data_IF_754013971489
#
_entry.id   IF_754013971489
#
_cell.length_a   1.000
_cell.length_b   1.000
_cell.length_c   1.000
_cell.angle_alpha   90.00
_cell.angle_beta   90.00
_cell.angle_gamma   90.00
#
_symmetry.space_group_name_H-M   'P 1'
#
loop_
_entity.id
_entity.type
_entity.pdbx_description
1 polymer ?
#
# COMPACT_ATOMS: atom_id res chain seq x y z
N UNK A 1 2.47 -12.64 6.54
CA UNK A 1 2.96 -11.83 7.48
C UNK A 1 2.21 -10.70 6.95
N UNK A 2 2.37 -9.24 7.83
CA UNK A 2 2.15 -7.89 7.29
C UNK A 2 3.38 -6.67 6.27
N UNK A 3 2.58 -6.91 5.76
CA UNK A 3 3.35 -5.47 4.36
C UNK A 3 2.78 -4.60 4.04
N UNK A 4 3.68 -3.62 4.92
CA UNK A 4 3.20 -2.17 4.26
C UNK A 4 4.23 -1.71 2.81
N UNK A 5 3.36 -1.71 1.85
CA UNK A 5 3.81 -0.41 0.19
C UNK A 5 3.18 0.31 0.80
N UNK A 6 4.38 1.42 0.10
CA UNK A 6 4.56 2.40 -0.45
C UNK A 6 4.18 2.92 -1.60
N UNK A 7 3.51 3.90 -2.27
CA UNK A 7 3.14 3.69 -3.97
C UNK A 7 2.66 2.89 -4.45
N UNK A 8 1.90 1.85 -3.81
CA UNK A 8 1.10 0.83 -4.28
C UNK A 8 -0.04 0.91 -4.88
N UNK A 9 -0.53 2.69 -5.51
CA UNK A 9 -1.83 2.77 -6.44
C UNK A 9 -0.56 2.84 -7.49
N UNK A 10 0.14 2.63 -8.12
CA UNK A 10 1.23 2.75 -9.16
C UNK A 10 0.58 1.35 -9.70
N UNK A 11 1.75 1.89 -11.14
CA UNK A 11 1.45 0.73 -11.94
C UNK A 11 1.93 -0.82 -11.09
N UNK A 12 3.85 -0.79 -10.60
CA UNK A 12 3.76 -2.10 -10.70
C UNK A 12 3.51 -2.48 -9.17
N UNK A 13 3.23 -1.48 -8.05
CA UNK A 13 2.36 -1.55 -7.24
C UNK A 13 1.15 -2.26 -6.76
N UNK A 14 0.16 -1.27 -7.72
CA UNK A 14 -1.29 -2.12 -7.79
C UNK A 14 -0.77 -3.54 -8.17
N UNK A 15 -0.16 -4.25 -9.11
CA UNK A 15 0.10 -5.55 -9.62
C UNK A 15 0.54 -5.95 -8.00
N UNK A 16 1.55 -5.73 -7.54
CA UNK A 16 2.03 -6.44 -6.57
C UNK A 16 1.05 -6.62 -5.38
N UNK A 17 0.55 -5.62 -5.06
CA UNK A 17 -0.83 -5.94 -4.03
C UNK A 17 -1.62 -7.34 -4.63
N UNK A 18 -2.75 -6.81 -5.82
CA UNK A 18 -3.09 -7.56 -6.29
C UNK A 18 -2.50 -9.00 -6.18
N UNK A 19 -1.34 -9.13 -6.16
CA UNK A 19 -0.61 -10.79 -6.20
C UNK A 19 -0.85 -11.20 -4.87
N UNK A 20 -0.50 -10.03 -4.11
CA UNK A 20 -0.31 -10.56 -2.62
C UNK A 20 -1.02 -10.98 -2.20
N UNK A 21 -2.35 -10.45 -2.45
CA UNK A 21 -3.82 -10.36 -2.00
C UNK A 21 -3.99 -11.90 -2.18
N UNK A 22 -4.86 -11.94 -4.28
CA UNK A 22 -4.84 -13.37 -4.43
C UNK A 22 -4.46 -13.91 -4.78
N UNK A 23 -3.07 -14.61 -4.13
CA UNK A 23 -2.20 -15.65 -3.83
C UNK A 23 -1.32 -15.94 -2.78
N UNK A 24 -1.48 -15.09 -2.11
CA UNK A 24 -1.00 -15.65 -0.74
C UNK A 24 -2.18 -15.26 0.46
N UNK A 25 -1.52 -15.06 1.92
CA UNK A 25 -2.50 -15.08 2.81
C UNK A 25 -2.02 -13.88 3.88
N UNK A 26 -0.88 -13.19 3.34
CA UNK A 26 -0.04 -11.80 3.32
C UNK A 26 -1.17 -10.82 3.86
N UNK A 27 -1.49 -9.81 4.90
CA UNK A 27 -1.81 -8.54 5.17
C UNK A 27 -1.02 -7.58 4.45
N UNK A 28 -2.12 -6.79 3.83
CA UNK A 28 -1.36 -5.46 3.15
C UNK A 28 -1.83 -3.99 3.58
N UNK A 29 -0.63 -3.43 3.86
CA UNK A 29 -1.39 -1.94 3.92
C UNK A 29 -1.03 -1.04 2.84
N UNK A 30 -1.41 -0.06 1.73
CA UNK A 30 -1.08 0.67 0.61
C UNK A 30 -1.01 1.85 1.35
N UNK A 31 -0.03 2.31 1.31
CA UNK A 31 0.41 3.65 1.84
C UNK A 31 0.53 4.91 0.86
N UNK A 32 -0.17 5.35 0.04
CA UNK A 32 0.05 6.70 -1.37
C UNK A 32 -0.66 7.44 -1.28
N UNK A 33 -0.13 8.29 -2.07
CA UNK A 33 -0.45 9.93 -1.79
C UNK A 33 -1.43 10.58 -2.56
N UNK A 34 -1.25 9.59 -4.14
CA UNK A 34 -2.46 10.00 -5.12
C UNK A 34 -2.17 10.87 -5.86
N UNK A 35 -1.11 11.67 -6.03
CA UNK A 35 -1.06 12.66 -6.43
C UNK A 35 -1.67 12.72 -7.96
N UNK A 36 -0.36 12.12 -8.54
CA UNK A 36 -0.58 12.30 -10.39
C UNK A 36 -1.22 10.84 -10.46
N UNK A 37 -0.92 9.44 -10.86
CA UNK A 37 -0.96 8.73 -11.67
C UNK A 37 -1.42 7.61 -11.22
N UNK A 38 -1.51 7.62 -9.71
CA UNK A 38 -2.06 6.72 -8.89
C UNK A 38 -3.57 6.74 -8.99
N UNK A 39 -4.16 5.60 -9.05
CA UNK A 39 -5.45 5.23 -9.56
C UNK A 39 -5.76 3.88 -8.58
N UNK A 40 -6.66 3.64 -7.87
CA UNK A 40 -7.61 3.15 -6.99
C UNK A 40 -7.84 2.22 -7.77
N UNK A 41 -8.65 2.49 -9.31
CA UNK A 41 -9.17 1.36 -10.08
C UNK A 41 -8.60 -0.20 -10.34
N UNK A 42 -7.29 0.30 -10.54
CA UNK A 42 -6.08 -0.83 -10.97
C UNK A 42 -6.45 -1.64 -9.26
N UNK A 43 -7.13 -1.69 -8.26
CA UNK A 43 -6.94 -2.37 -6.88
C UNK A 43 -8.68 -2.65 -6.84
N UNK A 44 -9.13 -2.38 -7.41
CA UNK A 44 -10.81 -2.76 -7.17
C UNK A 44 -11.51 -3.99 -7.12
N UNK A 45 -10.34 -5.02 -7.49
CA UNK A 45 -10.62 -6.42 -7.75
C UNK A 45 -10.19 -6.44 -5.60
N UNK A 46 -9.44 -5.82 -5.13
CA UNK A 46 -9.22 -6.70 -3.98
C UNK A 46 -10.08 -5.52 -3.18
N UNK A 47 -10.31 -4.38 -3.59
CA UNK A 47 -10.10 -3.58 -2.22
C UNK A 47 -11.20 -3.81 -1.02
N UNK A 48 -12.25 -4.69 -1.28
CA UNK A 48 -12.67 -5.11 0.00
C UNK A 48 -12.51 -6.35 0.20
N UNK A 49 -11.11 -6.59 0.17
CA UNK A 49 -10.44 -7.80 1.02
C UNK A 49 -9.92 -7.71 2.46
N UNK A 50 -10.85 -8.18 3.26
CA UNK A 50 -10.41 -7.96 4.61
C UNK A 50 -8.92 -7.57 5.39
N UNK A 51 -7.88 -8.37 4.45
CA UNK A 51 -6.59 -7.91 4.23
C UNK A 51 -6.11 -7.17 3.83
N UNK A 52 -6.60 -6.35 2.81
CA UNK A 52 -6.21 -5.13 2.64
C UNK A 52 -6.86 -3.59 3.04
N UNK A 53 -5.75 -2.95 3.21
CA UNK A 53 -5.96 -1.44 3.68
C UNK A 53 -5.67 -0.57 2.73
N UNK A 54 -6.11 0.87 2.81
CA UNK A 54 -5.55 2.12 1.73
C UNK A 54 -5.65 3.20 2.64
N UNK A 55 -4.27 3.77 3.07
CA UNK A 55 -3.91 4.91 3.59
C UNK A 55 -4.03 6.04 2.75
N UNK A 56 -4.51 6.93 2.36
CA UNK A 56 -3.59 8.23 1.68
C UNK A 56 -2.93 9.23 2.25
N UNK A 57 -1.91 9.08 2.41
CA UNK A 57 -0.82 10.13 2.62
C UNK A 57 0.58 10.04 1.96
N UNK A 58 1.20 11.05 2.25
CA UNK A 58 2.29 11.47 1.97
C UNK A 58 3.23 10.85 2.87
N UNK A 59 4.75 10.17 2.77
CA UNK A 59 5.33 9.70 3.19
C UNK A 59 6.24 10.49 4.16
N UNK A 60 6.57 11.77 3.87
CA UNK A 60 6.99 12.62 4.13
C UNK A 60 6.31 13.19 5.81
N UNK A 61 4.83 12.62 5.56
CA UNK A 61 4.16 12.81 6.94
C UNK A 61 4.39 11.95 7.87
N UNK A 62 5.66 12.55 8.96
CA UNK A 62 5.83 11.97 10.13
C UNK A 62 4.96 11.33 11.28
N UNK A 63 4.29 12.27 11.51
CA UNK A 63 2.65 11.69 12.22
C UNK A 63 1.75 10.78 11.65
N UNK A 64 1.49 10.91 10.63
CA UNK A 64 0.63 9.55 9.72
C UNK A 64 1.65 8.56 9.81
N UNK A 65 2.80 8.75 8.98
CA UNK A 65 3.47 7.53 8.88
C UNK A 65 4.02 6.64 10.23
N UNK A 66 4.22 7.09 11.50
CA UNK A 66 4.45 6.46 12.67
C UNK A 66 3.39 6.20 12.99
N UNK A 67 1.98 6.50 13.04
CA UNK A 67 0.75 6.55 13.51
C UNK A 67 0.14 4.64 13.18
N UNK A 68 0.91 4.95 11.75
CA UNK A 68 0.33 3.60 10.52
C UNK A 68 1.50 2.03 11.19
N UNK A 69 2.92 2.93 11.34
CA UNK A 69 3.41 2.04 11.72
C UNK A 69 2.83 1.11 13.41
N UNK A 70 2.73 2.12 13.92
CA UNK A 70 2.46 1.44 15.43
C UNK A 70 1.49 0.58 15.50
N UNK A 71 0.08 1.41 14.57
CA UNK A 71 -1.29 0.18 14.68
C UNK A 71 -0.99 -1.00 13.49
N UNK A 72 0.20 -0.87 12.54
CA UNK A 72 0.02 -2.19 11.95
C UNK A 72 1.03 -3.20 11.94
N UNK A 73 1.70 -2.50 12.68
CA UNK A 73 3.17 -3.75 12.91
C UNK A 73 4.00 -4.18 11.58
N UNK A 74 3.70 -3.70 10.82
CA UNK A 74 4.25 -4.57 9.64
C UNK A 74 5.81 -5.45 9.82
N UNK A 75 5.48 -6.85 8.92
CA UNK A 75 7.18 -7.32 9.10
C UNK A 75 7.91 -7.21 8.20
N UNK A 76 7.36 -6.26 6.76
CA UNK A 76 8.25 -5.70 5.88
C UNK A 76 7.46 -4.53 5.30
N UNK A 77 8.60 -3.88 4.33
CA UNK A 77 8.12 -2.73 4.06
C UNK A 77 8.81 -2.81 2.53
N UNK A 78 7.98 -2.58 1.71
CA UNK A 78 8.10 -2.47 -0.08
C UNK A 78 7.95 -0.55 -0.38
N UNK A 79 9.06 -0.28 -0.74
CA UNK A 79 9.11 1.23 -1.12
C UNK A 79 8.82 1.51 -2.35
N UNK A 80 7.84 1.85 -2.77
CA UNK A 80 8.34 2.01 -4.30
C UNK A 80 7.50 3.28 -4.83
N UNK A 81 7.27 4.42 -3.51
CA UNK A 81 6.88 5.68 -3.72
C UNK A 81 7.86 6.28 -4.43
N UNK A 82 9.31 6.04 -3.75
CA UNK A 82 10.34 6.92 -4.75
C UNK A 82 11.00 6.34 -6.01
N UNK A 83 10.19 5.73 -7.12
CA UNK A 83 10.52 5.45 -8.00
C UNK A 83 9.47 6.35 -9.55
N UNK A 84 8.80 7.00 -8.49
CA UNK A 84 8.06 8.23 -9.46
C UNK A 84 8.87 9.05 -9.74
N UNK A 85 8.95 9.59 -11.12
CA UNK A 85 9.36 10.99 -11.48
C UNK A 85 9.07 11.22 -13.04
#
# INVERSE_FOLDING_TARGET
MRILITGGAGFIGSALIRHLIQHTEHEVLNLDKLTYAGNLESLTSIASDSRYEFVQADIIDQATVSAVLARFEPHAIMHLAAESH
#
